data_IF_673387051078
#
_entry.id   IF_673387051078
#
_cell.length_a   1.000
_cell.length_b   1.000
_cell.length_c   1.000
_cell.angle_alpha   90.00
_cell.angle_beta   90.00
_cell.angle_gamma   90.00
#
_symmetry.space_group_name_H-M   'P 1'
#
loop_
_entity.id
_entity.type
_entity.pdbx_description
1 polymer ?
#
# COMPACT_ATOMS: atom_id res chain seq x y z
N UNK A 1 9.57 -31.24 -36.78
CA UNK A 1 8.74 -30.21 -36.43
C UNK A 1 8.14 -31.43 -35.22
N UNK A 2 9.08 -30.86 -33.87
CA UNK A 2 8.79 -31.19 -32.95
C UNK A 2 8.35 -30.72 -31.25
N UNK A 3 6.37 -31.02 -32.01
CA UNK A 3 5.68 -30.51 -30.80
C UNK A 3 5.95 -31.22 -29.19
N UNK A 4 6.61 -29.71 -28.19
CA UNK A 4 6.62 -29.88 -27.25
C UNK A 4 4.96 -30.11 -26.31
N UNK A 5 4.87 -30.77 -26.21
CA UNK A 5 3.67 -31.07 -24.83
C UNK A 5 3.85 -30.37 -23.74
N UNK A 6 3.33 -28.74 -23.52
CA UNK A 6 3.26 -28.59 -22.27
C UNK A 6 2.28 -29.04 -21.47
N UNK A 7 2.62 -29.92 -21.01
CA UNK A 7 2.14 -30.51 -19.58
C UNK A 7 1.68 -29.50 -18.53
N UNK A 8 0.39 -29.39 -18.39
CA UNK A 8 0.08 -28.26 -17.64
C UNK A 8 0.04 -28.98 -16.37
N UNK A 9 0.77 -28.74 -15.13
CA UNK A 9 0.91 -29.37 -13.64
C UNK A 9 0.10 -28.45 -12.55
N UNK A 10 -1.23 -27.89 -13.22
CA UNK A 10 -2.19 -27.49 -12.92
C UNK A 10 -2.64 -28.03 -11.76
N UNK A 11 -3.08 -29.06 -12.17
CA UNK A 11 -4.62 -29.94 -12.11
C UNK A 11 -4.02 -31.08 -11.14
N UNK A 12 -3.36 -31.31 -10.22
CA UNK A 12 -3.77 -32.16 -8.88
C UNK A 12 -4.63 -31.32 -8.17
N UNK A 13 -5.87 -32.32 -8.04
CA UNK A 13 -7.46 -32.03 -7.23
C UNK A 13 -6.74 -33.23 -6.33
N UNK A 14 -6.09 -32.91 -5.19
CA UNK A 14 -5.98 -33.41 -4.21
C UNK A 14 -7.34 -33.69 -3.19
N UNK A 15 -8.05 -34.73 -3.37
CA UNK A 15 -8.55 -34.97 -2.13
C UNK A 15 -8.04 -35.16 -1.18
N UNK A 16 -8.14 -34.65 0.10
CA UNK A 16 -8.03 -34.33 1.64
C UNK A 16 -8.68 -36.13 1.95
N UNK A 17 -7.89 -37.44 1.89
CA UNK A 17 -8.24 -38.41 2.34
C UNK A 17 -8.46 -38.65 4.51
N UNK A 18 -9.46 -38.60 4.25
CA UNK A 18 -10.11 -38.84 5.56
C UNK A 18 -9.55 -40.08 6.32
N UNK A 19 -8.14 -40.31 6.20
CA UNK A 19 -7.48 -41.37 6.94
C UNK A 19 -7.98 -41.46 7.80
N UNK A 20 -8.69 -42.30 8.28
CA UNK A 20 -8.63 -43.26 9.67
C UNK A 20 -8.24 -42.76 10.95
N UNK A 21 -9.82 -42.25 11.31
CA UNK A 21 -9.71 -41.45 12.93
C UNK A 21 -9.67 -43.53 14.04
N UNK A 22 -8.83 -44.33 13.88
CA UNK A 22 -8.85 -44.97 14.82
C UNK A 22 -8.47 -44.60 16.09
N UNK A 23 -8.96 -45.14 17.36
CA UNK A 23 -9.50 -45.10 18.49
C UNK A 23 -8.07 -44.55 19.58
N UNK A 24 -8.60 -43.52 20.18
CA UNK A 24 -7.75 -43.33 21.35
C UNK A 24 -6.58 -41.54 21.04
N UNK A 25 -7.22 -40.23 21.06
CA UNK A 25 -7.74 -39.72 21.99
C UNK A 25 -8.15 -38.33 21.67
N UNK A 26 -9.04 -37.87 22.70
CA UNK A 26 -9.65 -37.10 22.48
C UNK A 26 -8.56 -35.51 23.17
N UNK A 27 -7.75 -35.41 21.71
CA UNK A 27 -6.34 -34.33 22.19
C UNK A 27 -7.41 -32.80 21.50
N UNK A 28 -7.48 -32.09 22.41
CA UNK A 28 -8.15 -30.94 22.24
C UNK A 28 -8.66 -31.02 21.14
N UNK A 29 -9.15 -31.11 20.60
CA UNK A 29 -9.99 -30.47 19.16
C UNK A 29 -9.68 -29.10 17.96
N UNK A 30 -8.95 -28.27 19.85
CA UNK A 30 -8.43 -27.08 19.01
C UNK A 30 -7.36 -27.67 18.87
N UNK A 31 -6.54 -28.31 19.49
CA UNK A 31 -4.74 -28.63 18.95
C UNK A 31 -4.71 -28.99 17.62
N UNK A 32 -5.90 -29.34 16.95
CA UNK A 32 -6.14 -30.10 15.89
C UNK A 32 -6.03 -29.31 15.14
N UNK A 33 -7.29 -28.16 15.27
CA UNK A 33 -7.47 -27.46 14.35
C UNK A 33 -6.28 -26.33 14.05
N UNK A 34 -5.83 -26.54 15.29
CA UNK A 34 -4.35 -25.32 15.02
C UNK A 34 -3.19 -26.05 14.16
N UNK A 35 -2.91 -27.43 13.96
CA UNK A 35 -2.18 -28.35 13.18
C UNK A 35 -2.48 -27.99 12.32
N UNK A 36 -3.90 -28.09 11.62
CA UNK A 36 -4.16 -28.40 10.43
C UNK A 36 -4.17 -26.70 9.69
N UNK A 37 -4.50 -25.75 10.50
CA UNK A 37 -4.31 -24.43 9.93
C UNK A 37 -2.92 -23.72 9.94
N UNK A 38 -2.18 -24.46 10.71
CA UNK A 38 -0.54 -24.60 10.49
C UNK A 38 -0.35 -24.42 9.41
N UNK A 39 -0.45 -26.23 8.98
CA UNK A 39 0.14 -26.61 7.66
C UNK A 39 -1.08 -26.07 6.19
N UNK A 40 -1.67 -25.62 6.55
CA UNK A 40 -2.63 -24.30 5.50
C UNK A 40 -1.61 -23.28 5.21
N UNK A 41 -1.60 -23.12 6.51
CA UNK A 41 -0.78 -21.55 6.09
C UNK A 41 0.78 -22.19 5.47
N UNK A 42 1.95 -22.76 5.79
CA UNK A 42 2.82 -23.30 5.19
C UNK A 42 2.90 -23.84 3.74
N UNK A 43 1.76 -24.61 3.71
CA UNK A 43 0.93 -24.98 2.26
C UNK A 43 1.09 -23.32 1.37
N UNK A 44 0.52 -22.52 1.83
CA UNK A 44 -0.20 -21.09 0.98
C UNK A 44 1.48 -20.35 0.83
N UNK A 45 2.50 -19.99 1.88
CA UNK A 45 3.74 -19.58 1.94
C UNK A 45 4.63 -20.47 0.60
N UNK A 46 4.30 -22.03 -0.14
CA UNK A 46 5.06 -22.62 -0.53
C UNK A 46 4.81 -21.99 -1.90
N UNK A 47 3.36 -22.33 -2.08
CA UNK A 47 2.75 -21.54 -3.86
C UNK A 47 3.17 -20.21 -3.88
N UNK A 48 3.17 -19.80 -2.79
CA UNK A 48 3.21 -17.78 -2.73
C UNK A 48 4.67 -18.17 -3.42
N UNK A 49 5.68 -18.78 -2.78
CA UNK A 49 7.42 -18.77 -3.21
C UNK A 49 6.93 -19.52 -5.36
N UNK A 50 6.15 -20.27 -5.34
CA UNK A 50 6.50 -21.02 -6.54
C UNK A 50 5.39 -20.04 -7.48
N UNK A 51 4.54 -19.32 -7.26
CA UNK A 51 3.96 -17.90 -7.81
C UNK A 51 5.16 -17.43 -8.22
N UNK A 52 5.65 -16.64 -7.51
CA UNK A 52 6.68 -15.99 -7.27
C UNK A 52 7.85 -15.95 -8.42
N UNK A 53 8.09 -17.25 -8.55
CA UNK A 53 9.70 -18.10 -9.00
C UNK A 53 8.46 -18.33 -10.39
N UNK A 54 7.66 -18.88 -10.91
CA UNK A 54 7.10 -18.31 -12.14
C UNK A 54 6.38 -16.86 -12.84
N UNK A 55 6.37 -16.09 -11.96
CA UNK A 55 6.40 -14.61 -12.38
C UNK A 55 7.74 -13.93 -12.67
N UNK A 56 8.76 -14.42 -12.04
CA UNK A 56 10.05 -14.11 -12.46
C UNK A 56 10.36 -15.07 -13.46
N UNK A 57 10.13 -16.13 -13.85
CA UNK A 57 10.50 -16.60 -14.88
C UNK A 57 10.19 -16.41 -16.29
N UNK A 58 8.66 -15.91 -15.92
CA UNK A 58 7.93 -15.35 -16.84
C UNK A 58 8.20 -14.05 -17.74
N UNK A 59 8.96 -13.20 -16.51
CA UNK A 59 9.13 -12.13 -17.04
C UNK A 59 11.00 -12.14 -17.67
N UNK A 60 11.64 -13.27 -17.34
CA UNK A 60 12.73 -13.47 -18.08
C UNK A 60 14.22 -12.08 -16.47
N UNK A 61 13.27 -12.07 -15.41
CA UNK A 61 13.64 -11.66 -14.65
C UNK A 61 13.95 -12.52 -13.08
N UNK A 62 15.28 -11.98 -13.03
CA UNK A 62 15.69 -12.81 -11.51
C UNK A 62 14.86 -12.19 -10.29
N UNK A 63 14.85 -13.13 -9.38
CA UNK A 63 13.83 -13.35 -8.24
C UNK A 63 14.45 -11.84 -7.11
N UNK A 64 15.80 -11.47 -7.16
CA UNK A 64 16.16 -10.57 -6.71
C UNK A 64 15.99 -8.92 -7.22
N UNK A 65 16.05 -9.01 -8.75
CA UNK A 65 15.16 -8.02 -9.27
C UNK A 65 13.97 -7.10 -9.00
N UNK A 66 13.18 -8.51 -9.00
CA UNK A 66 11.58 -8.18 -8.66
C UNK A 66 11.66 -7.52 -7.25
N UNK A 67 12.13 -8.39 -6.30
CA UNK A 67 12.50 -7.69 -4.88
C UNK A 67 13.20 -6.29 -5.09
N UNK A 68 13.99 -6.04 -5.63
CA UNK A 68 14.74 -4.54 -5.47
C UNK A 68 13.46 -3.66 -6.92
N UNK A 69 12.59 -4.33 -7.78
CA UNK A 69 11.54 -3.54 -8.32
C UNK A 69 10.76 -2.92 -6.92
N UNK A 70 10.08 -3.99 -6.26
CA UNK A 70 9.38 -3.62 -5.29
C UNK A 70 9.67 -2.48 -4.61
N UNK A 71 11.30 -3.02 -3.83
CA UNK A 71 11.36 -1.89 -3.02
C UNK A 71 11.43 -0.53 -3.68
N UNK A 72 12.16 -0.40 -4.90
CA UNK A 72 11.82 0.57 -5.66
C UNK A 72 10.68 1.68 -5.31
N UNK A 73 9.79 0.64 -5.91
CA UNK A 73 8.09 1.06 -5.64
C UNK A 73 7.61 1.61 -4.59
N UNK A 74 7.92 1.03 -3.17
CA UNK A 74 7.69 1.69 -2.22
C UNK A 74 8.33 2.37 -1.90
N UNK A 75 9.37 2.91 -2.10
CA UNK A 75 10.46 3.84 -2.24
C UNK A 75 9.62 5.26 -3.11
N UNK A 76 9.27 5.51 -3.86
CA UNK A 76 8.53 6.14 -4.87
C UNK A 76 7.55 6.28 -4.36
N UNK A 77 6.64 5.57 -3.89
CA UNK A 77 4.71 5.74 -3.11
C UNK A 77 5.50 6.55 -2.01
N UNK A 78 6.42 6.10 -0.99
CA UNK A 78 6.65 6.66 0.10
C UNK A 78 7.20 8.14 -0.52
N UNK A 79 7.89 8.61 -1.07
CA UNK A 79 8.65 10.03 -2.09
C UNK A 79 7.12 10.85 -2.59
N UNK A 80 6.63 10.13 -3.19
CA UNK A 80 5.41 10.99 -3.77
C UNK A 80 4.80 11.13 -2.58
N UNK A 81 4.24 10.44 -1.68
CA UNK A 81 3.27 10.81 -0.51
C UNK A 81 3.96 12.06 0.49
N UNK A 82 5.11 12.12 0.70
CA UNK A 82 6.02 13.23 1.27
C UNK A 82 6.16 14.30 0.58
N UNK A 83 6.19 14.32 -0.71
CA UNK A 83 6.13 15.44 -1.56
C UNK A 83 5.15 15.97 -1.60
N UNK A 84 3.42 15.59 -1.58
CA UNK A 84 2.30 15.56 -1.64
C UNK A 84 1.90 16.73 -0.30
N UNK A 85 2.43 15.92 0.92
CA UNK A 85 1.93 16.72 2.45
C UNK A 85 2.84 17.61 1.82
N UNK A 86 4.26 17.95 1.60
CA UNK A 86 5.11 19.08 1.45
C UNK A 86 4.87 20.52 0.51
N UNK A 87 3.86 19.64 -0.80
CA UNK A 87 3.41 20.78 -1.00
C UNK A 87 1.74 21.40 -0.45
N UNK A 88 1.08 20.62 -0.25
CA UNK A 88 0.20 20.84 0.55
C UNK A 88 0.03 22.23 1.93
N UNK A 89 1.58 21.79 2.93
CA UNK A 89 1.81 22.67 3.70
C UNK A 89 2.63 23.92 3.11
N UNK A 90 3.03 23.58 2.31
CA UNK A 90 3.94 25.06 1.22
C UNK A 90 2.50 25.84 0.79
N UNK A 91 1.63 25.34 0.14
CA UNK A 91 0.29 25.85 -0.23
C UNK A 91 -0.65 26.68 0.66
N UNK A 92 -0.49 25.98 2.30
CA UNK A 92 -1.26 26.52 2.66
C UNK A 92 -0.61 27.62 3.81
N UNK A 93 0.87 27.65 3.78
CA UNK A 93 1.44 29.25 4.05
C UNK A 93 1.32 30.18 3.09
N UNK A 94 1.35 29.64 2.19
CA UNK A 94 0.92 30.92 1.12
C UNK A 94 -0.08 31.37 1.20
N UNK A 95 -0.97 30.76 1.34
CA UNK A 95 -2.30 30.87 1.65
C UNK A 95 -2.75 32.01 2.60
N UNK A 96 -2.05 31.28 3.85
CA UNK A 96 -2.38 32.19 5.21
C UNK A 96 -1.73 33.76 4.99
N UNK A 97 -0.28 33.71 4.31
CA UNK A 97 0.13 35.05 4.30
C UNK A 97 -0.23 35.30 3.65
N UNK A 98 -0.94 35.07 1.94
CA UNK A 98 -1.86 36.25 1.62
C UNK A 98 -3.26 36.77 2.69
N UNK A 99 -3.88 35.35 3.46
CA UNK A 99 -4.86 36.72 4.13
C UNK A 99 -4.70 37.33 5.13
N UNK A 100 -3.23 37.28 5.84
CA UNK A 100 -2.71 38.54 6.63
C UNK A 100 -2.44 39.62 5.90
N UNK A 101 -2.08 39.57 4.88
CA UNK A 101 -1.64 40.20 3.91
C UNK A 101 -3.12 41.47 3.85
N UNK A 102 -4.16 40.53 3.28
CA UNK A 102 -5.32 40.87 2.77
C UNK A 102 -6.04 42.00 4.47
N UNK A 103 -5.72 41.45 5.32
CA UNK A 103 -6.36 41.64 6.70
C UNK A 103 -5.57 43.46 7.34
N UNK A 104 -4.52 43.37 6.72
CA UNK A 104 -3.66 44.74 6.68
C UNK A 104 -4.36 45.65 5.82
N UNK A 105 -4.25 45.31 4.53
CA UNK A 105 -4.80 46.03 3.88
C UNK A 105 -5.95 46.90 4.15
N UNK A 106 -6.63 46.45 4.69
CA UNK A 106 -8.09 46.34 4.62
C UNK A 106 -7.99 47.84 6.26
N UNK A 107 -7.41 47.19 6.72
CA UNK A 107 -6.95 47.85 7.87
C UNK A 107 -6.43 49.32 7.53
N UNK A 108 -5.54 49.65 6.77
CA UNK A 108 -4.95 50.55 6.01
C UNK A 108 -6.32 51.33 5.55
N UNK A 109 -6.79 50.70 4.87
CA UNK A 109 -8.30 51.14 4.03
C UNK A 109 -8.67 52.17 4.79
N UNK A 110 -9.25 51.45 6.11
CA UNK A 110 -10.33 51.80 7.10
C UNK A 110 -9.79 53.28 7.64
N UNK A 111 -8.39 53.01 7.90
CA UNK A 111 -7.81 54.51 8.43
C UNK A 111 -8.02 55.70 7.77
N UNK A 112 -7.60 55.20 6.23
CA UNK A 112 -7.68 56.17 4.93
C UNK A 112 -8.78 56.87 4.96
N UNK A 113 -9.83 55.94 4.76
CA UNK A 113 -11.34 56.24 4.72
C UNK A 113 -11.78 57.03 6.09
N UNK A 114 -11.35 56.89 7.13
CA UNK A 114 -11.30 57.67 8.82
C UNK A 114 -10.75 58.62 8.67
N UNK A 115 -9.82 59.14 7.89
CA UNK A 115 -8.97 60.44 7.53
C UNK A 115 -9.63 61.29 6.71
N UNK A 116 -9.60 60.49 5.38
CA UNK A 116 -10.84 61.48 4.76
C UNK A 116 -11.96 62.13 4.82
N UNK A 117 -12.85 60.98 5.55
CA UNK A 117 -13.77 61.70 6.52
C UNK A 117 -13.49 62.83 7.47
N UNK A 118 -12.14 62.99 8.18
CA UNK A 118 -11.84 63.91 9.21
C UNK A 118 -11.89 64.98 8.40
N UNK A 119 -11.37 65.35 7.04
CA UNK A 119 -10.95 66.21 6.27
C UNK A 119 -11.77 66.60 5.51
N UNK A 120 -12.93 65.93 5.29
CA UNK A 120 -14.16 66.52 4.43
C UNK A 120 -15.45 67.14 5.75
N UNK A 121 -15.17 66.61 7.05
CA UNK A 121 -15.71 67.58 8.00
C UNK A 121 -15.07 69.10 8.40
N UNK A 122 -14.29 69.59 7.81
CA UNK A 122 -13.38 70.66 8.34
C UNK A 122 -13.93 71.75 7.56
#
# INVERSE_FOLDING_TARGET
MSEQKSESKFADHVELKDDDVDGHEATDHRAVTCRYDMAKLRRIGEIEDDILEAIAAAAGIDSDDMDCVFSVQDALEKDRADLEVYIKQAVMDIVNDEGKAQDIADKYIDELEGLKQIEEAK
#
